data_IF_266764616365
#
_entry.id   IF_266764616365
#
_cell.length_a   1.000
_cell.length_b   1.000
_cell.length_c   1.000
_cell.angle_alpha   90.00
_cell.angle_beta   90.00
_cell.angle_gamma   90.00
#
_symmetry.space_group_name_H-M   'P 1'
#
loop_
_entity.id
_entity.type
_entity.pdbx_description
1 polymer ?
#
# COMPACT_ATOMS: atom_id res chain seq x y z
N UNK A 1 24.38 -14.99 0.28
CA UNK A 1 24.80 -13.80 1.70
C UNK A 1 23.89 -12.58 1.46
N UNK A 2 23.25 -12.18 0.84
CA UNK A 2 21.85 -10.95 0.95
C UNK A 2 20.64 -11.23 1.07
N UNK A 3 20.25 -12.67 1.22
CA UNK A 3 18.75 -12.87 1.82
C UNK A 3 19.06 -13.52 3.36
N UNK A 4 19.67 -13.45 4.22
CA UNK A 4 20.03 -13.46 5.39
C UNK A 4 19.77 -12.37 5.84
N UNK A 5 20.04 -10.98 5.40
CA UNK A 5 19.92 -10.28 6.22
C UNK A 5 18.54 -9.70 6.30
N UNK A 6 17.59 -9.46 5.17
CA UNK A 6 16.23 -9.35 5.17
C UNK A 6 14.93 -10.14 5.77
N UNK A 7 16.02 -11.64 6.40
CA UNK A 7 14.68 -12.51 7.09
C UNK A 7 15.36 -12.20 8.81
N UNK A 8 16.30 -11.32 8.72
CA UNK A 8 16.72 -11.13 10.36
C UNK A 8 15.77 -9.68 10.78
N UNK A 9 15.65 -8.68 9.69
CA UNK A 9 15.29 -7.65 10.06
C UNK A 9 12.98 -7.83 10.53
N UNK A 10 12.84 -8.62 9.59
CA UNK A 10 11.37 -9.30 9.59
C UNK A 10 11.46 -9.89 11.27
N UNK A 11 12.39 -10.78 11.94
CA UNK A 11 12.47 -11.36 13.29
C UNK A 11 12.78 -10.42 14.53
N UNK A 12 12.99 -8.93 14.33
CA UNK A 12 13.02 -7.90 15.96
C UNK A 12 12.25 -7.15 15.34
N UNK A 13 11.03 -7.11 15.34
CA UNK A 13 10.04 -5.48 15.57
C UNK A 13 9.86 -4.51 16.90
N UNK A 14 10.87 -5.29 17.48
CA UNK A 14 10.34 -5.05 19.71
C UNK A 14 11.61 -4.40 19.72
N UNK A 15 12.04 -3.36 19.23
CA UNK A 15 13.41 -2.72 19.83
C UNK A 15 13.51 -1.35 18.96
N UNK A 16 13.33 -0.94 17.91
CA UNK A 16 13.58 0.47 17.25
C UNK A 16 12.54 1.07 16.98
N UNK A 17 12.03 2.17 16.93
CA UNK A 17 10.90 2.78 16.61
C UNK A 17 11.24 3.40 15.34
N UNK A 18 10.14 2.25 14.62
CA UNK A 18 9.93 2.31 13.13
C UNK A 18 8.45 3.06 13.74
N UNK A 19 8.34 4.36 12.89
CA UNK A 19 7.24 4.55 13.26
C UNK A 19 6.00 4.00 12.39
N UNK A 20 4.74 4.11 12.48
CA UNK A 20 3.62 3.63 12.20
C UNK A 20 3.55 4.71 10.99
N UNK A 21 2.82 4.25 9.77
CA UNK A 21 2.27 4.98 8.45
C UNK A 21 1.23 5.24 8.33
N UNK A 22 0.87 6.62 8.13
CA UNK A 22 -0.77 6.61 7.74
C UNK A 22 -1.02 7.18 6.49
N UNK A 23 -1.73 6.64 5.39
CA UNK A 23 -2.07 7.16 4.48
C UNK A 23 -3.64 7.60 4.03
N UNK A 24 -3.69 8.54 3.74
CA UNK A 24 -4.93 9.30 3.41
C UNK A 24 -5.53 9.48 2.18
N UNK A 25 -6.31 8.59 1.74
CA UNK A 25 -6.77 8.84 -0.16
C UNK A 25 -6.97 6.91 -0.11
N UNK A 26 -7.79 6.21 -0.49
CA UNK A 26 -8.16 4.86 -0.61
C UNK A 26 -8.15 4.69 -2.52
N UNK A 27 -7.70 5.88 -3.40
CA UNK A 27 -7.21 5.49 -4.96
C UNK A 27 -6.16 5.01 -4.95
N UNK A 28 -6.21 4.50 -6.45
CA UNK A 28 -5.36 3.61 -7.10
C UNK A 28 -3.47 4.13 -6.40
N UNK A 29 -3.56 5.22 -6.34
CA UNK A 29 -1.70 5.81 -5.64
C UNK A 29 -1.70 5.16 -3.93
N UNK A 30 -2.99 5.66 -3.29
CA UNK A 30 -3.07 5.45 -2.03
C UNK A 30 -2.74 3.98 -1.70
N UNK A 31 -3.32 3.04 -2.82
CA UNK A 31 -3.63 1.34 -2.56
C UNK A 31 -2.13 1.29 -2.62
N UNK A 32 -1.28 1.79 -4.22
CA UNK A 32 0.02 1.10 -4.12
C UNK A 32 0.77 1.56 -3.15
N UNK A 33 0.96 2.41 -2.88
CA UNK A 33 2.20 3.55 -1.76
C UNK A 33 1.77 2.57 -0.44
N UNK A 34 0.58 1.83 0.12
CA UNK A 34 0.17 1.51 1.69
C UNK A 34 0.91 -0.05 1.09
N UNK A 35 0.90 -0.71 -0.13
CA UNK A 35 1.18 -2.06 -0.07
C UNK A 35 2.70 -2.09 -0.41
N UNK A 36 3.51 -1.20 -1.00
CA UNK A 36 4.87 -0.40 -1.02
C UNK A 36 5.35 -0.75 0.28
N UNK A 37 4.53 0.12 1.26
CA UNK A 37 5.02 0.39 2.70
C UNK A 37 4.80 -0.71 3.56
N UNK A 38 4.02 -1.62 3.28
CA UNK A 38 3.43 -3.15 3.90
C UNK A 38 4.58 -4.10 3.57
N UNK A 39 5.18 -3.91 2.39
CA UNK A 39 5.91 -4.96 1.65
C UNK A 39 7.54 -4.41 2.61
N UNK A 40 7.65 -3.46 2.18
CA UNK A 40 8.83 -2.53 3.28
C UNK A 40 9.10 -3.12 4.62
N UNK A 41 7.90 -3.59 5.54
CA UNK A 41 7.37 -3.90 7.05
C UNK A 41 7.37 -2.96 7.50
N UNK A 42 6.51 -1.49 6.91
CA UNK A 42 6.15 -0.87 8.03
C UNK A 42 4.26 -1.15 8.37
N UNK A 43 4.18 -0.74 9.37
CA UNK A 43 3.02 -1.34 9.65
C UNK A 43 2.23 0.35 8.98
N UNK A 44 1.05 0.03 8.43
CA UNK A 44 0.06 1.26 7.32
C UNK A 44 -1.21 1.13 7.84
N UNK A 45 -1.65 2.29 8.03
CA UNK A 45 -2.96 2.84 7.90
C UNK A 45 -3.42 3.32 7.13
N UNK A 46 -4.44 3.00 6.23
CA UNK A 46 -4.82 3.36 4.99
C UNK A 46 -6.40 4.31 5.83
N UNK A 47 -6.82 4.85 5.34
CA UNK A 47 -7.79 5.87 5.95
C UNK A 47 -8.47 6.63 4.28
N UNK A 48 -9.76 6.05 4.22
CA UNK A 48 -10.60 6.74 2.93
C UNK A 48 -12.08 7.18 3.64
N UNK A 49 -12.48 8.95 3.07
CA UNK A 49 -13.08 9.14 3.32
C UNK A 49 -14.85 8.44 2.74
N UNK A 50 -14.89 8.07 1.42
CA UNK A 50 -15.40 7.55 1.21
C UNK A 50 -15.75 5.63 1.42
N UNK A 51 -17.03 5.24 1.45
CA UNK A 51 -17.35 3.95 1.99
C UNK A 51 -16.94 2.86 1.34
N UNK A 52 -15.95 3.27 0.26
CA UNK A 52 -15.20 2.07 -0.63
C UNK A 52 -13.86 2.91 -1.06
N UNK A 53 -12.95 1.97 -1.39
CA UNK A 53 -11.80 2.22 -1.95
C UNK A 53 -11.94 2.37 -3.62
N UNK A 54 -10.53 2.62 -4.42
CA UNK A 54 -10.61 2.48 -5.41
C UNK A 54 -10.77 4.30 -5.76
N UNK A 55 -10.90 5.09 -5.48
CA UNK A 55 -11.21 7.06 -6.13
C UNK A 55 -11.90 6.92 -7.25
N UNK A 56 -11.13 7.83 -7.99
CA UNK A 56 -12.08 7.77 -9.45
C UNK A 56 -11.99 6.58 -10.46
N UNK A 57 -10.51 5.79 -10.32
CA UNK A 57 -10.48 4.48 -10.99
C UNK A 57 -11.71 4.00 -10.89
N UNK A 58 -12.21 3.22 -10.05
CA UNK A 58 -13.47 2.73 -9.71
C UNK A 58 -14.55 3.26 -10.61
N UNK A 59 -14.96 4.88 -10.76
CA UNK A 59 -16.03 5.32 -11.52
C UNK A 59 -15.75 5.41 -13.43
N UNK A 60 -14.60 5.15 -13.65
CA UNK A 60 -14.26 4.58 -15.31
C UNK A 60 -13.91 3.25 -15.26
N UNK A 61 -14.98 3.17 -16.78
CA UNK A 61 -15.16 1.77 -17.39
C UNK A 61 -13.71 1.70 -17.90
N UNK A 62 -13.12 2.14 -18.22
CA UNK A 62 -12.12 1.45 -18.75
C UNK A 62 -10.78 2.44 -19.20
N UNK A 63 -10.05 1.65 -19.17
CA UNK A 63 -8.37 2.22 -18.94
C UNK A 63 -7.31 2.19 -20.58
N UNK A 64 -7.49 3.49 -20.74
CA UNK A 64 -6.30 3.68 -22.26
C UNK A 64 -4.76 3.12 -21.76
N UNK A 65 -4.24 2.91 -22.92
CA UNK A 65 -4.61 2.05 -24.07
C UNK A 65 -5.11 0.90 -24.02
N UNK A 66 -4.88 0.10 -22.83
CA UNK A 66 -5.11 -1.43 -23.26
C UNK A 66 -6.64 -1.73 -23.21
N UNK A 67 -7.80 -1.07 -22.79
CA UNK A 67 -8.98 -0.90 -22.76
C UNK A 67 -9.36 -1.96 -21.82
N UNK A 68 -8.71 -2.16 -20.72
CA UNK A 68 -8.77 -3.11 -19.39
C UNK A 68 -10.00 -2.53 -18.94
N UNK A 69 -10.93 -3.79 -18.48
CA UNK A 69 -12.12 -3.03 -16.87
C UNK A 69 -11.06 -2.49 -15.64
N UNK A 70 -11.61 -1.20 -15.17
CA UNK A 70 -10.72 -0.56 -14.32
C UNK A 70 -11.08 -1.44 -12.66
N UNK A 71 -12.07 -1.98 -12.75
CA UNK A 71 -12.41 -2.99 -11.46
C UNK A 71 -12.62 -4.34 -12.04
#
# INVERSE_FOLDING_TARGET
MEKEQIEQLCKNPTGGNFGDVMVVGGGISGIQASLDLATAGFKVYLVEKAPSIGGHMAQIDKTFPTNDCSM
#
